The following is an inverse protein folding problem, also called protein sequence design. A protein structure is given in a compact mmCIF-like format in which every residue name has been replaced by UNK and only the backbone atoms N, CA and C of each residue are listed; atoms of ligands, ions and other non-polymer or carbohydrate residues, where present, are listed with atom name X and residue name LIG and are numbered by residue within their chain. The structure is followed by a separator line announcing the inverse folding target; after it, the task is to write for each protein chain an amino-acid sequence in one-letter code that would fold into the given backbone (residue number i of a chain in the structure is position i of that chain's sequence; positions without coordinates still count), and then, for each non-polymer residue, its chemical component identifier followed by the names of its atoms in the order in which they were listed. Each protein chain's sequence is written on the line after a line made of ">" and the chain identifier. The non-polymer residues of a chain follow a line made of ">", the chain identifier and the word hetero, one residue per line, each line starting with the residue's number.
data_IF_970514444058
#
_entry.id   IF_970514444058
#
_cell.length_a   1.000
_cell.length_b   1.000
_cell.length_c   1.000
_cell.angle_alpha   90.00
_cell.angle_beta   90.00
_cell.angle_gamma   90.00
#
_symmetry.space_group_name_H-M   'P 1'
#
loop_
_entity.id
_entity.type
_entity.pdbx_description
1 polymer ?
#
# COMPACT_ATOMS: atom_id res chain seq x y z
N UNK A 1 -11.17 24.82 -5.82
CA UNK A 1 -12.01 24.88 -7.49
C UNK A 1 -12.13 22.78 -7.53
N UNK A 2 -13.48 22.80 -7.62
CA UNK A 2 -14.26 21.46 -7.46
C UNK A 2 -13.28 20.31 -9.03
N UNK A 3 -13.06 21.29 -10.15
CA UNK A 3 -12.32 20.49 -10.75
C UNK A 3 -10.31 20.42 -10.60
N UNK A 4 -10.43 20.49 -9.57
CA UNK A 4 -8.67 20.48 -8.88
C UNK A 4 -8.33 18.83 -8.67
N UNK A 5 -9.52 17.96 -8.44
CA UNK A 5 -9.37 16.72 -8.12
C UNK A 5 -9.49 15.76 -9.45
N UNK A 6 -10.24 16.25 -10.15
CA UNK A 6 -11.00 16.03 -11.62
C UNK A 6 -10.13 15.03 -12.03
N UNK A 7 -9.06 14.84 -12.25
CA UNK A 7 -8.30 14.06 -12.93
C UNK A 7 -7.86 12.66 -12.09
N UNK A 8 -8.33 12.93 -10.69
CA UNK A 8 -8.00 11.59 -9.70
C UNK A 8 -9.69 10.55 -10.14
N UNK A 9 -10.84 11.47 -10.02
CA UNK A 9 -11.75 10.91 -10.19
C UNK A 9 -12.01 10.48 -11.52
N UNK A 10 -11.12 10.28 -12.38
CA UNK A 10 -11.93 9.23 -13.58
C UNK A 10 -10.54 8.55 -13.63
N UNK A 11 -9.44 8.33 -12.94
CA UNK A 11 -8.17 7.20 -12.42
C UNK A 11 -9.08 6.62 -11.58
N UNK A 12 -9.96 6.41 -10.59
CA UNK A 12 -10.72 6.03 -9.96
C UNK A 12 -11.85 4.98 -10.40
N UNK A 13 -12.52 5.95 -11.04
CA UNK A 13 -13.57 5.25 -12.09
C UNK A 13 -13.08 4.05 -13.06
N UNK A 14 -12.31 4.30 -13.35
CA UNK A 14 -10.93 2.90 -14.60
C UNK A 14 -10.49 1.98 -13.58
N UNK A 15 -9.74 2.58 -12.87
CA UNK A 15 -9.00 1.39 -11.69
C UNK A 15 -9.56 1.77 -10.29
N UNK A 16 -10.61 1.86 -10.10
CA UNK A 16 -10.94 2.06 -7.82
C UNK A 16 -10.07 1.00 -7.66
N UNK A 17 -9.37 -0.20 -7.75
CA UNK A 17 -8.54 -0.76 -6.85
C UNK A 17 -7.19 0.21 -6.13
N UNK A 18 -6.88 1.23 -7.55
CA UNK A 18 -5.51 1.43 -7.17
C UNK A 18 -5.45 2.47 -5.95
N UNK A 19 -7.00 3.56 -6.08
CA UNK A 19 -7.02 4.30 -4.98
C UNK A 19 -7.16 3.40 -3.53
N UNK A 20 -7.86 2.62 -3.54
CA UNK A 20 -8.26 1.57 -2.41
C UNK A 20 -6.69 1.01 -1.76
N UNK A 21 -5.67 0.50 -2.62
CA UNK A 21 -4.45 0.39 -2.18
C UNK A 21 -3.61 1.30 -2.30
N UNK A 22 -4.11 2.80 -2.56
CA UNK A 22 -3.32 3.96 -2.22
C UNK A 22 -3.59 4.85 -0.54
N UNK A 23 -4.37 4.35 -0.80
CA UNK A 23 -5.32 5.04 0.38
C UNK A 23 -4.76 4.35 1.98
N UNK A 24 -4.92 2.75 1.36
CA UNK A 24 -4.41 1.75 2.67
C UNK A 24 -3.01 2.29 2.88
N UNK A 25 -2.12 2.09 1.75
CA UNK A 25 -0.98 1.98 2.79
C UNK A 25 -0.38 3.41 2.22
N UNK A 26 -0.61 4.58 2.04
CA UNK A 26 -0.38 6.15 2.39
C UNK A 26 -1.46 6.54 3.40
N UNK A 27 -2.43 6.92 3.96
CA UNK A 27 -3.13 7.26 4.84
C UNK A 27 -3.42 6.67 5.73
N UNK A 28 -3.16 5.74 5.93
CA UNK A 28 -3.72 4.27 6.96
C UNK A 28 -2.24 3.84 7.32
N UNK A 29 -1.56 3.43 6.39
CA UNK A 29 -0.29 2.50 6.91
C UNK A 29 0.80 3.34 6.82
N UNK A 30 0.96 5.02 6.29
CA UNK A 30 1.96 5.44 6.45
C UNK A 30 3.15 5.37 5.79
N UNK A 31 2.77 4.90 4.70
CA UNK A 31 3.93 4.85 3.32
C UNK A 31 4.66 5.76 3.27
N UNK A 32 5.98 6.36 2.76
CA UNK A 32 6.23 7.28 2.16
C UNK A 32 5.47 7.22 0.82
N UNK A 33 4.64 8.59 0.82
CA UNK A 33 3.75 8.65 -0.72
C UNK A 33 5.17 8.53 -2.01
N UNK A 34 5.66 8.86 -2.14
CA UNK A 34 6.36 8.89 -3.34
C UNK A 34 6.74 7.39 -3.76
N UNK A 35 7.28 6.53 -2.73
CA UNK A 35 7.12 4.75 -2.93
C UNK A 35 6.02 4.37 -3.44
N UNK A 36 5.32 4.52 -2.64
CA UNK A 36 3.81 4.28 -3.27
C UNK A 36 3.43 4.68 -4.41
N UNK A 37 3.15 5.51 -4.81
CA UNK A 37 2.74 6.27 -6.35
C UNK A 37 3.53 5.49 -7.39
N UNK A 38 4.70 5.23 -7.02
CA UNK A 38 5.90 4.49 -8.11
C UNK A 38 5.51 3.69 -8.00
N UNK A 39 5.30 2.38 -7.30
CA UNK A 39 5.00 1.02 -6.99
C UNK A 39 3.41 0.94 -8.05
N UNK A 40 2.74 1.89 -7.40
CA UNK A 40 0.97 1.41 -7.55
C UNK A 40 0.46 2.13 -9.27
N UNK A 41 1.59 3.22 -9.22
CA UNK A 41 0.86 3.74 -10.83
C UNK A 41 2.20 4.15 -11.35
N UNK A 42 3.62 3.86 -11.23
CA UNK A 42 4.85 4.02 -12.05
C UNK A 42 4.61 5.39 -12.49
N UNK A 43 4.24 6.26 -12.01
CA UNK A 43 4.35 7.67 -11.38
C UNK A 43 3.73 8.29 -10.23
N UNK A 44 4.41 9.47 -10.37
CA UNK A 44 3.96 10.43 -9.47
C UNK A 44 2.27 10.98 -9.45
N UNK A 45 1.87 10.77 -8.52
CA UNK A 45 0.37 11.45 -8.92
C UNK A 45 0.27 13.05 -9.13
N UNK A 46 0.54 13.81 -8.89
CA UNK A 46 0.63 15.38 -9.04
C UNK A 46 1.60 15.63 -10.39
N UNK A 47 2.23 14.57 -10.88
CA UNK A 47 2.94 14.76 -12.25
C UNK A 47 1.81 14.20 -13.11
N UNK A 48 1.06 12.62 -13.17
CA UNK A 48 -0.19 12.43 -13.39
C UNK A 48 -1.41 13.68 -13.94
N UNK A 49 -1.50 14.28 -12.92
CA UNK A 49 -2.45 15.06 -12.52
C UNK A 49 -2.32 16.45 -13.46
N UNK A 50 -1.18 16.58 -13.59
CA UNK A 50 -0.67 17.94 -14.07
C UNK A 50 -0.61 17.92 -15.86
N UNK A 51 -0.37 16.68 -15.90
CA UNK A 51 -0.51 15.90 -17.59
C UNK A 51 -2.10 16.26 -17.88
N UNK A 52 -2.65 15.17 -16.82
CA UNK A 52 -4.24 15.37 -17.46
C UNK A 52 -4.95 16.56 -17.52
N UNK A 53 -4.57 17.35 -16.44
CA UNK A 53 -5.40 18.90 -16.66
C UNK A 53 -5.10 19.31 -17.57
N UNK A 54 -3.59 19.61 -18.34
CA UNK A 54 -2.83 20.27 -19.64
C UNK A 54 -3.64 19.80 -20.68
N UNK A 55 -4.05 17.88 -20.51
CA UNK A 55 -4.66 17.58 -21.83
C UNK A 55 -5.80 17.84 -21.90
N UNK A 56 -6.86 17.87 -21.11
CA UNK A 56 -8.73 18.60 -21.27
C UNK A 56 -8.07 19.75 -21.11
N UNK A 57 -7.46 20.49 -21.13
CA UNK A 57 -7.39 21.97 -21.26
C UNK A 57 -8.11 22.28 -19.68
N UNK A 58 -8.07 22.17 -18.61
CA UNK A 58 -8.25 22.40 -17.93
C UNK A 58 -7.66 24.05 -17.21
N UNK A 59 -8.23 24.97 -16.52
CA UNK A 59 -7.73 26.37 -16.51
C UNK A 59 -6.15 25.90 -16.09
N UNK A 60 -5.09 27.01 -16.32
CA UNK A 60 -3.95 27.23 -16.13
C UNK A 60 -4.07 26.93 -14.51
N UNK A 61 -3.96 27.67 -13.53
CA UNK A 61 -4.32 27.48 -12.10
C UNK A 61 -4.55 25.82 -12.00
N UNK A 62 -4.93 25.35 -12.06
CA UNK A 62 -5.29 24.24 -11.34
C UNK A 62 -3.93 22.81 -11.94
N UNK A 63 -3.30 22.58 -13.56
CA UNK A 63 -1.96 22.23 -13.99
C UNK A 63 -1.17 23.21 -13.29
N UNK A 64 -1.37 24.66 -12.57
CA UNK A 64 0.15 25.05 -11.81
C UNK A 64 -0.15 24.46 -10.55
N UNK A 65 -1.36 24.59 -9.79
CA UNK A 65 -1.21 23.78 -8.73
C UNK A 65 -0.48 22.47 -8.13
N UNK A 66 -0.96 21.28 -9.14
CA UNK A 66 -0.07 20.33 -9.30
C UNK A 66 1.58 20.43 -9.94
N UNK A 67 1.70 21.16 -10.87
CA UNK A 67 3.40 22.02 -11.14
C UNK A 67 3.91 22.39 -9.52
N UNK A 68 2.43 23.09 -8.67
CA UNK A 68 3.32 23.92 -7.54
C UNK A 68 3.92 22.47 -6.67
N UNK A 69 3.42 21.38 -6.46
CA UNK A 69 3.46 20.37 -5.80
C UNK A 69 4.43 19.69 -5.89
N UNK A 70 4.85 19.20 -7.19
CA UNK A 70 5.96 18.84 -7.64
C UNK A 70 7.50 19.46 -7.90
N UNK A 71 7.51 21.04 -8.63
CA UNK A 71 8.60 21.71 -8.83
C UNK A 71 9.12 22.66 -7.73
N UNK A 72 8.11 23.00 -6.76
CA UNK A 72 8.43 24.03 -5.71
C UNK A 72 8.49 23.42 -4.30
N UNK A 73 8.95 22.23 -4.15
CA UNK A 73 8.92 21.75 -2.67
C UNK A 73 9.76 22.31 -2.32
N UNK A 74 10.91 22.54 -2.07
CA UNK A 74 11.49 23.33 -1.18
C UNK A 74 10.55 25.12 -1.17
N UNK A 75 9.76 25.60 -1.65
CA UNK A 75 9.14 26.66 -0.78
C UNK A 75 7.87 26.41 0.39
N UNK A 76 7.75 24.94 -0.63
CA UNK A 76 6.27 24.54 0.37
C UNK A 76 7.21 23.97 1.89
N UNK A 77 8.09 23.39 1.89
CA UNK A 77 8.79 22.85 3.15
C UNK A 77 9.45 23.80 4.01
N UNK A 78 10.13 25.15 3.27
CA UNK A 78 10.11 26.67 3.82
C UNK A 78 8.74 27.09 4.72
N UNK A 79 7.73 27.57 4.10
CA UNK A 79 6.59 27.78 4.68
C UNK A 79 6.05 26.73 5.42
N UNK A 80 6.38 25.49 5.22
CA UNK A 80 5.58 24.56 6.32
C UNK A 80 6.20 24.58 7.70
N UNK A 81 7.89 25.27 7.77
CA UNK A 81 8.69 25.24 8.51
C UNK A 81 8.16 26.35 9.34
N UNK A 82 8.00 27.77 8.71
CA UNK A 82 7.17 28.86 9.42
C UNK A 82 5.93 28.68 9.96
N UNK A 83 5.25 27.88 9.45
CA UNK A 83 3.66 27.77 9.75
C UNK A 83 3.93 26.97 10.76
N UNK A 84 4.79 26.22 11.35
CA UNK A 84 5.32 25.31 12.21
C UNK A 84 5.39 25.87 14.04
N UNK A 85 5.66 27.33 13.63
CA UNK A 85 5.47 27.87 14.95
C UNK A 85 4.66 28.83 15.38
N UNK A 86 3.51 28.07 14.95
CA UNK A 86 2.09 29.13 15.05
C UNK A 86 1.67 29.89 16.21
N UNK A 87 2.56 29.65 17.15
CA UNK A 87 2.78 30.68 18.80
C UNK A 87 2.98 31.75 18.88
N UNK A 88 3.47 31.81 17.81
CA UNK A 88 4.74 33.19 17.46
C UNK A 88 4.63 33.94 16.20
N UNK A 89 2.44 34.63 15.80
CA UNK A 89 2.59 35.22 14.54
C UNK A 89 3.68 36.37 13.93
N UNK A 90 4.05 37.17 15.04
CA UNK A 90 5.18 38.13 14.90
C UNK A 90 6.37 37.45 14.31
N UNK A 91 7.09 36.10 14.51
CA UNK A 91 8.25 35.99 13.92
C UNK A 91 7.94 35.15 12.76
N UNK A 92 6.56 34.59 12.84
CA UNK A 92 6.43 34.03 11.12
C UNK A 92 6.37 35.35 10.19
N UNK A 93 5.65 36.59 11.03
CA UNK A 93 5.73 37.86 10.00
C UNK A 93 7.10 38.14 9.48
N UNK A 94 7.94 38.32 10.89
CA UNK A 94 9.64 38.72 10.47
C UNK A 94 10.06 37.62 9.32
N UNK A 95 10.55 36.08 9.65
CA UNK A 95 10.60 35.25 8.58
C UNK A 95 10.35 35.36 7.28
N UNK A 96 8.46 35.63 7.07
CA UNK A 96 8.25 35.87 5.65
C UNK A 96 8.73 37.29 4.93
N UNK A 97 9.04 37.97 6.02
CA UNK A 97 9.49 39.51 5.47
C UNK A 97 10.64 39.27 5.22
N UNK A 98 11.84 38.57 5.57
CA UNK A 98 12.73 38.18 5.23
C UNK A 98 13.14 37.43 4.27
N UNK A 99 12.21 36.93 3.51
CA UNK A 99 11.85 35.82 2.40
C UNK A 99 10.82 36.50 1.04
N UNK A 100 11.10 37.89 0.74
CA UNK A 100 10.00 38.06 -0.07
C UNK A 100 9.65 37.42 -1.28
N UNK A 101 10.58 36.86 -1.59
CA UNK A 101 10.19 35.24 -2.63
C UNK A 101 9.05 34.04 -2.46
N UNK A 102 9.85 33.66 -0.94
CA UNK A 102 8.39 32.74 -0.16
C UNK A 102 7.36 33.80 0.12
N UNK A 103 7.37 34.78 0.29
CA UNK A 103 5.71 35.45 0.83
C UNK A 103 5.36 35.82 -0.20
N UNK A 104 5.74 36.36 -1.79
CA UNK A 104 5.38 36.56 -2.88
C UNK A 104 4.67 35.22 -3.80
N UNK A 105 5.30 34.24 -3.30
CA UNK A 105 5.11 32.61 -3.85
C UNK A 105 4.12 32.28 -2.51
N UNK A 106 3.80 32.44 -1.20
CA UNK A 106 2.77 31.94 -0.18
C UNK A 106 1.36 32.41 -0.78
N UNK A 107 1.51 34.23 -1.17
CA UNK A 107 0.32 34.56 -0.83
C UNK A 107 0.13 34.87 -2.61
N UNK A 108 0.00 33.89 -3.72
CA UNK A 108 -0.62 33.98 -4.79
C UNK A 108 -1.60 33.14 -4.85
N UNK A 109 -2.96 33.70 -5.09
CA UNK A 109 -3.99 33.26 -5.29
C UNK A 109 -4.77 31.66 -5.32
N UNK A 110 -3.39 30.84 -6.57
CA UNK A 110 -3.46 29.78 -6.90
C UNK A 110 -3.06 29.03 -5.49
N UNK A 111 -2.43 28.92 -4.49
CA UNK A 111 -2.68 28.36 -3.41
C UNK A 111 -3.27 27.82 -2.64
N UNK A 112 -4.82 29.18 -2.71
CA UNK A 112 -5.88 28.89 -2.04
C UNK A 112 -6.62 27.45 -2.40
N UNK A 113 -6.58 26.60 -3.44
CA UNK A 113 -6.54 25.29 -4.23
C UNK A 113 -6.08 24.29 -3.75
N UNK A 114 -4.88 24.54 -3.27
CA UNK A 114 -4.29 23.89 -3.23
C UNK A 114 -4.88 23.44 -1.82
N UNK A 115 -4.94 24.53 -0.65
CA UNK A 115 -5.06 24.49 0.79
C UNK A 115 -5.85 23.86 0.96
N UNK A 116 -7.35 24.10 -0.02
CA UNK A 116 -8.70 23.57 0.61
C UNK A 116 -8.73 22.62 -0.07
N UNK A 117 -8.09 21.55 -0.97
CA UNK A 117 -7.88 20.39 -1.40
C UNK A 117 -7.05 19.85 -0.27
N UNK A 118 -6.31 20.05 0.51
CA UNK A 118 -5.03 19.31 1.07
C UNK A 118 -5.81 19.20 2.43
N UNK A 119 -6.70 20.61 2.87
CA UNK A 119 -7.57 20.36 3.94
C UNK A 119 -8.38 19.34 3.88
N UNK A 120 -9.13 19.70 2.97
CA UNK A 120 -10.22 18.28 2.69
C UNK A 120 -10.22 16.72 2.73
N UNK A 121 -9.11 16.75 2.38
CA UNK A 121 -7.96 15.24 1.95
C UNK A 121 -7.83 14.48 3.78
N UNK A 122 -7.25 16.16 4.32
CA UNK A 122 -6.40 15.42 5.49
C UNK A 122 -7.69 14.79 6.37
N UNK A 123 -8.69 15.56 5.96
CA UNK A 123 -10.12 15.99 7.08
C UNK A 123 -10.49 14.48 7.08
N UNK A 124 -10.69 13.95 5.39
CA UNK A 124 -11.24 12.21 5.54
C UNK A 124 -10.68 11.54 6.18
N UNK A 125 -9.05 11.42 6.65
CA UNK A 125 -8.77 10.87 7.51
C UNK A 125 -8.88 11.11 8.68
N UNK A 126 -8.52 11.78 9.28
CA UNK A 126 -8.81 12.58 10.67
C UNK A 126 -8.37 14.56 11.08
N UNK A 127 -9.29 14.64 12.15
CA UNK A 127 -9.18 16.14 12.40
C UNK A 127 -7.82 16.82 13.31
N UNK A 128 -7.31 15.53 13.92
CA UNK A 128 -6.40 15.50 14.67
C UNK A 128 -5.08 15.10 14.62
N UNK A 129 -4.80 14.58 13.87
CA UNK A 129 -3.94 13.65 13.25
C UNK A 129 -2.68 15.13 12.85
N UNK A 130 -0.95 14.44 12.81
CA UNK A 130 -0.18 15.10 12.47
C UNK A 130 -0.15 15.88 10.39
N UNK A 131 -1.34 15.78 10.10
CA UNK A 131 -1.35 15.60 8.45
C UNK A 131 -2.10 17.02 8.40
N UNK A 132 -3.39 17.05 8.64
CA UNK A 132 -4.52 17.58 9.35
C UNK A 132 -4.24 19.02 10.06
N UNK A 133 -3.56 18.59 10.71
CA UNK A 133 -2.97 19.88 11.54
C UNK A 133 -1.68 20.63 10.85
N UNK A 134 -0.44 19.94 10.28
CA UNK A 134 0.14 20.52 9.21
C UNK A 134 -0.87 21.94 8.25
N UNK A 135 -1.88 21.26 7.49
CA UNK A 135 -2.83 21.89 6.67
C UNK A 135 -2.86 23.31 7.06
N UNK A 136 -3.79 22.60 8.31
CA UNK A 136 -4.33 23.57 8.80
C UNK A 136 -3.58 25.53 9.01
N UNK A 137 -2.15 25.02 10.02
CA UNK A 137 -1.20 25.74 10.00
C UNK A 137 -0.52 26.32 8.69
N UNK A 138 -0.44 25.35 8.25
CA UNK A 138 -0.04 26.26 6.73
C UNK A 138 -1.53 27.42 5.81
N UNK A 139 -2.46 26.70 6.48
CA UNK A 139 -3.76 27.31 5.87
C UNK A 139 -3.87 29.07 6.96
N UNK A 140 -3.45 28.83 8.03
CA UNK A 140 -3.55 29.97 8.96
C UNK A 140 -1.90 31.26 8.33
N UNK A 141 -0.91 30.45 7.90
CA UNK A 141 0.42 31.36 7.68
C UNK A 141 -0.41 31.78 6.46
N UNK A 142 -0.82 31.54 5.45
CA UNK A 142 -1.75 31.76 4.13
C UNK A 142 -2.90 33.03 4.40
N UNK A 143 -3.42 32.72 5.43
CA UNK A 143 -4.79 33.59 5.62
C UNK A 143 -4.35 34.26 6.74
N UNK A 144 -3.29 34.70 7.73
CA UNK A 144 -3.05 35.31 8.84
C UNK A 144 -3.92 35.09 9.56
N UNK A 145 -4.26 34.05 10.22
CA UNK A 145 -5.31 33.68 11.25
C UNK A 145 -5.00 32.92 12.33
N UNK A 146 -4.99 32.89 13.36
CA UNK A 146 -4.79 31.81 14.36
C UNK A 146 -5.19 30.53 14.32
N UNK A 147 -4.24 29.64 14.54
CA UNK A 147 -4.42 28.46 14.60
C UNK A 147 -6.58 27.86 15.26
N UNK A 148 -6.28 28.22 15.97
CA UNK A 148 -7.38 28.27 16.97
C UNK A 148 -8.79 28.65 16.24
N UNK A 149 -8.94 29.59 16.06
CA UNK A 149 -9.40 30.57 15.01
C UNK A 149 -9.60 30.00 13.14
N UNK A 150 -9.20 29.62 12.75
CA UNK A 150 -9.07 28.54 11.45
C UNK A 150 -9.74 26.92 11.95
N UNK A 151 -9.18 26.50 13.09
CA UNK A 151 -9.87 25.17 13.18
C UNK A 151 -11.30 25.47 13.58
N UNK A 152 -12.04 26.53 14.39
CA UNK A 152 -13.26 26.44 14.47
C UNK A 152 -13.93 27.15 13.06
N UNK A 153 -13.27 27.89 11.84
CA UNK A 153 -13.82 28.28 10.54
C UNK A 153 -14.34 26.58 9.76
N UNK A 154 -12.79 26.04 9.54
CA UNK A 154 -12.78 24.59 8.91
C UNK A 154 -14.01 23.92 9.54
N UNK A 155 -14.31 24.24 11.08
CA UNK A 155 -15.50 22.96 11.10
C UNK A 155 -16.45 23.84 11.02
N UNK A 156 -16.69 24.40 10.97
CA UNK A 156 -18.34 25.53 10.54
C UNK A 156 -18.47 24.89 9.11
N UNK A 157 -17.65 25.11 8.57
CA UNK A 157 -17.58 25.14 6.80
C UNK A 157 -17.95 23.39 6.44
N UNK A 158 -17.15 23.23 7.42
CA UNK A 158 -17.20 21.37 7.10
C UNK A 158 -18.96 21.01 7.41
N UNK A 159 -19.70 21.39 8.55
CA UNK A 159 -21.30 21.18 8.53
C UNK A 159 -21.92 22.08 7.35
N UNK A 160 -21.92 23.63 7.28
CA UNK A 160 -21.90 24.28 5.97
C UNK A 160 -22.51 23.36 4.30
N UNK A 161 -21.06 22.81 4.56
CA UNK A 161 -21.11 21.79 3.86
C UNK A 161 -21.91 20.46 3.58
N UNK A 162 -21.81 19.81 4.18
CA UNK A 162 -22.66 18.46 4.60
C UNK A 162 -24.18 19.27 4.59
N UNK A 163 -25.02 20.35 5.22
CA UNK A 163 -25.81 20.48 5.03
C UNK A 163 -26.37 20.83 3.63
N UNK A 164 -26.03 21.56 2.76
CA UNK A 164 -25.69 21.84 1.33
C UNK A 164 -26.10 20.55 0.72
N UNK A 165 -24.99 20.04 0.76
CA UNK A 165 -25.35 18.37 0.25
C UNK A 165 -26.37 17.90 0.06
N UNK A 166 -26.68 17.83 1.87
CA UNK A 166 -27.96 16.87 2.13
C UNK A 166 -27.84 15.34 2.32
N UNK A 167 -29.42 14.81 2.24
CA UNK A 167 -28.58 13.05 2.82
C UNK A 167 -27.82 12.37 1.89
N UNK A 168 -26.83 11.98 2.37
CA UNK A 168 -26.43 11.08 1.46
C UNK A 168 -25.63 9.97 2.32
N UNK A 169 -24.96 9.03 1.52
CA UNK A 169 -24.32 7.94 2.07
C UNK A 169 -23.11 7.86 1.94
N UNK A 170 -22.79 9.10 1.37
CA UNK A 170 -20.95 9.06 1.19
C UNK A 170 -20.43 9.65 2.34
N UNK A 171 -19.49 9.49 2.72
CA UNK A 171 -18.41 10.18 3.59
C UNK A 171 -18.44 11.57 3.80
N UNK A 172 -18.65 12.18 4.72
CA UNK A 172 -18.24 13.67 5.08
C UNK A 172 -17.71 14.24 5.98
N UNK A 173 -16.04 14.96 5.42
CA UNK A 173 -15.49 15.21 6.88
C UNK A 173 -16.51 15.45 8.01
N UNK A 174 -17.32 16.48 8.09
CA UNK A 174 -18.32 16.54 9.02
C UNK A 174 -19.07 16.10 10.04
N UNK A 175 -19.33 14.37 9.57
CA UNK A 175 -19.96 13.26 10.26
C UNK A 175 -18.60 13.24 11.15
N UNK A 176 -17.18 13.27 11.17
CA UNK A 176 -16.24 13.08 11.98
C UNK A 176 -15.71 13.86 13.41
N UNK A 177 -16.66 14.66 12.59
CA UNK A 177 -16.83 16.04 14.58
C UNK A 177 -17.51 15.48 15.48
N UNK A 178 -18.56 14.99 14.81
CA UNK A 178 -19.12 13.82 16.44
C UNK A 178 -18.21 12.90 16.84
N UNK A 179 -16.80 11.92 16.66
CA UNK A 179 -16.42 11.31 17.01
C UNK A 179 -15.32 12.26 18.06
N UNK A 180 -14.71 11.08 18.97
CA UNK A 180 -13.76 12.05 19.80
C UNK A 180 -12.28 12.16 19.39
N UNK A 181 -11.93 13.31 19.90
CA UNK A 181 -10.43 14.26 19.31
C UNK A 181 -9.13 12.60 19.09
N UNK A 182 -8.60 12.52 18.30
CA UNK A 182 -7.69 11.66 18.05
C UNK A 182 -8.33 10.16 17.05
N UNK A 183 -9.75 10.41 16.48
CA UNK A 183 -10.43 9.29 16.03
C UNK A 183 -9.54 9.40 14.35
N UNK A 184 -9.97 8.13 14.25
CA UNK A 184 -9.69 8.02 12.60
C UNK A 184 -10.31 7.57 11.86
N UNK A 185 -10.99 7.79 10.80
CA UNK A 185 -11.95 7.78 9.78
C UNK A 185 -11.94 6.25 8.89
N UNK A 186 -10.56 6.72 8.39
CA UNK A 186 -10.41 5.46 7.81
C UNK A 186 -10.03 4.27 8.26
N UNK A 187 -10.25 3.06 8.25
CA UNK A 187 -9.77 1.49 8.61
C UNK A 187 -8.96 0.75 7.49
N UNK A 188 -8.16 0.36 8.68
CA UNK A 188 -7.27 -1.01 8.03
C UNK A 188 -9.14 -1.96 7.12
N UNK A 189 -8.63 -1.56 6.08
CA UNK A 189 -9.47 -3.10 4.83
C UNK A 189 -8.99 -4.22 5.41
N UNK A 190 -9.97 -5.00 6.14
CA UNK A 190 -9.85 -6.40 6.10
C UNK A 190 -9.38 -6.94 4.61
N UNK A 191 -8.67 -8.11 4.58
CA UNK A 191 -8.44 -9.01 3.36
C UNK A 191 -9.84 -9.65 2.71
N UNK A 192 -10.32 -9.01 1.74
CA UNK A 192 -11.44 -9.83 1.00
C UNK A 192 -11.73 -11.42 1.46
N UNK A 193 -12.20 -11.58 1.66
CA UNK A 193 -12.59 -13.11 1.53
C UNK A 193 -12.48 -14.06 0.66
N UNK A 194 -12.30 -15.37 0.15
CA UNK A 194 -12.69 -15.72 -1.11
C UNK A 194 -13.74 -16.26 -1.29
N UNK A 195 -14.13 -15.87 -2.59
CA UNK A 195 -15.64 -16.13 -3.03
C UNK A 195 -15.79 -17.61 -2.98
N UNK A 196 -17.24 -18.06 -3.71
CA UNK A 196 -17.78 -19.10 -3.78
C UNK A 196 -16.73 -19.98 -4.72
N UNK A 197 -17.10 -18.60 -5.82
CA UNK A 197 -16.42 -19.47 -7.01
C UNK A 197 -14.71 -19.77 -7.10
N UNK A 198 -13.67 -19.03 -6.12
CA UNK A 198 -12.52 -18.92 -5.72
C UNK A 198 -12.27 -20.32 -5.33
N UNK A 199 -13.20 -20.51 -4.04
CA UNK A 199 -12.97 -21.48 -3.36
C UNK A 199 -13.53 -22.80 -3.95
N UNK A 200 -14.43 -22.67 -5.26
CA UNK A 200 -15.00 -23.98 -5.74
C UNK A 200 -13.07 -24.39 -7.16
N UNK A 201 -12.93 -23.05 -7.03
CA UNK A 201 -11.53 -23.57 -8.25
C UNK A 201 -10.48 -23.98 -7.18
N UNK A 202 -10.41 -23.64 -5.97
CA UNK A 202 -9.49 -24.02 -4.96
C UNK A 202 -9.54 -25.40 -4.86
N UNK A 203 -10.55 -26.17 -4.70
CA UNK A 203 -10.72 -27.70 -4.67
C UNK A 203 -10.77 -28.37 -5.96
N UNK A 204 -10.45 -27.83 -7.06
CA UNK A 204 -10.74 -28.49 -8.11
C UNK A 204 -8.91 -28.30 -7.86
N UNK A 205 -8.28 -27.09 -7.78
CA UNK A 205 -6.30 -27.31 -8.06
C UNK A 205 -5.97 -28.16 -6.60
N UNK A 206 -6.99 -28.31 -5.44
CA UNK A 206 -6.29 -29.13 -4.54
C UNK A 206 -6.34 -30.93 -4.97
N UNK A 207 -7.53 -30.74 -5.40
CA UNK A 207 -7.78 -32.20 -6.12
C UNK A 207 -6.98 -32.52 -7.16
N UNK A 208 -6.66 -31.95 -8.31
CA UNK A 208 -5.85 -31.95 -9.45
C UNK A 208 -4.54 -32.47 -8.77
N UNK A 209 -3.75 -31.46 -7.56
CA UNK A 209 -2.42 -31.90 -6.94
C UNK A 209 -2.41 -33.00 -5.99
N UNK A 210 -3.53 -33.68 -5.54
CA UNK A 210 -3.67 -35.12 -5.10
C UNK A 210 -4.15 -35.89 -5.79
N UNK A 211 -4.66 -35.70 -6.95
CA UNK A 211 -3.81 -36.91 -8.36
C UNK A 211 -3.18 -38.40 -7.84
N UNK A 212 -3.28 -39.37 -7.67
CA UNK A 212 -2.81 -40.82 -7.47
C UNK A 212 -1.64 -40.80 -9.06
N UNK A 213 -2.54 -40.31 -9.72
CA UNK A 213 -1.15 -40.19 -11.15
C UNK A 213 -1.18 -38.87 -11.22
N UNK A 214 0.56 -38.59 -11.48
CA UNK A 214 0.89 -37.00 -11.92
C UNK A 214 0.43 -36.62 -12.98
N UNK A 215 -0.66 -35.33 -12.81
CA UNK A 215 -0.69 -35.02 -14.35
C UNK A 215 -0.07 -33.88 -14.78
N UNK A 216 1.02 -33.50 -14.18
CA UNK A 216 2.42 -32.71 -14.65
C UNK A 216 3.06 -33.53 -15.40
N UNK A 217 3.82 -32.71 -16.43
CA UNK A 217 4.91 -33.04 -17.52
C UNK A 217 6.00 -32.55 -17.07
N UNK A 218 6.43 -31.27 -16.22
CA UNK A 218 7.16 -31.02 -15.87
C UNK A 218 6.83 -30.09 -14.35
N UNK A 219 7.93 -29.45 -13.59
CA UNK A 219 7.93 -28.89 -12.76
C UNK A 219 6.97 -27.56 -12.84
N UNK A 220 7.27 -26.91 -13.49
CA UNK A 220 6.45 -25.65 -14.17
C UNK A 220 4.95 -25.42 -14.00
N UNK A 221 4.29 -26.89 -14.71
CA UNK A 221 3.27 -26.85 -14.45
C UNK A 221 2.51 -27.32 -13.15
N UNK A 222 3.08 -27.97 -12.11
CA UNK A 222 2.94 -28.24 -11.57
C UNK A 222 3.10 -26.85 -10.29
N UNK A 223 4.40 -26.11 -10.23
CA UNK A 223 4.43 -24.90 -9.67
C UNK A 223 2.98 -23.83 -10.11
N UNK A 224 2.74 -23.97 -11.39
CA UNK A 224 1.51 -23.04 -12.01
C UNK A 224 0.06 -23.54 -10.96
N UNK A 225 -0.11 -24.87 -11.03
CA UNK A 225 -1.30 -25.39 -10.39
C UNK A 225 -1.35 -24.64 -8.89
N UNK A 226 -0.01 -25.62 -8.34
CA UNK A 226 -0.18 -24.49 -6.89
C UNK A 226 0.07 -23.40 -6.70
N UNK A 227 0.36 -22.28 -7.41
CA UNK A 227 -0.16 -21.27 -7.34
C UNK A 227 -1.01 -20.50 -7.29
N UNK A 228 -1.82 -21.25 -8.47
CA UNK A 228 -3.51 -20.79 -8.95
C UNK A 228 -4.06 -21.41 -7.55
N UNK A 229 -3.95 -22.75 -6.89
CA UNK A 229 -4.52 -22.72 -5.44
C UNK A 229 -4.13 -22.13 -4.65
N UNK A 230 -2.93 -21.69 -4.56
CA UNK A 230 -3.05 -20.51 -3.01
C UNK A 230 -3.78 -19.37 -3.11
N UNK A 231 -3.89 -18.90 -4.90
CA UNK A 231 -4.38 -17.70 -4.80
C UNK A 231 -6.07 -17.33 -4.52
N UNK A 232 -6.57 -18.94 -5.38
CA UNK A 232 -7.56 -19.37 -5.02
C UNK A 232 -7.94 -19.29 -3.49
N UNK A 233 -7.31 -19.96 -3.17
CA UNK A 233 -6.92 -19.82 -1.15
C UNK A 233 -7.31 -18.44 -0.46
N UNK A 234 -7.26 -17.47 -1.27
CA UNK A 234 -7.23 -16.62 -0.72
C UNK A 234 -5.86 -15.08 -0.68
N UNK A 235 -4.50 -15.84 -0.86
CA UNK A 235 -3.32 -14.98 -0.87
C UNK A 235 -3.41 -14.51 -2.17
N UNK A 236 -2.98 -13.51 -1.91
CA UNK A 236 -3.00 -12.05 -2.99
C UNK A 236 -1.60 -11.82 -3.46
N UNK A 237 -0.54 -12.39 -2.67
CA UNK A 237 0.94 -11.77 -3.29
C UNK A 237 1.53 -13.38 -3.24
N UNK A 238 1.84 -13.99 -3.88
CA UNK A 238 2.58 -15.53 -3.86
C UNK A 238 3.88 -15.45 -4.72
N UNK A 239 4.92 -15.99 -3.95
CA UNK A 239 5.96 -16.14 -4.99
C UNK A 239 6.59 -17.58 -4.60
N UNK A 240 6.64 -18.71 -5.68
CA UNK A 240 6.76 -19.91 -5.56
C UNK A 240 8.53 -19.97 -5.98
N UNK A 241 9.12 -20.77 -4.63
CA UNK A 241 10.84 -20.41 -5.28
C UNK A 241 11.63 -22.22 -5.25
N UNK A 242 11.79 -22.68 -6.18
CA UNK A 242 12.69 -24.08 -6.13
C UNK A 242 13.83 -23.85 -5.64
N UNK A 243 14.31 -25.23 -4.88
CA UNK A 243 15.84 -24.82 -4.19
C UNK A 243 16.65 -25.65 -5.21
N UNK A 244 17.65 -25.16 -5.64
CA UNK A 244 18.76 -26.13 -6.61
C UNK A 244 19.76 -26.17 -5.85
N UNK A 245 19.66 -27.64 -5.19
CA UNK A 245 20.78 -28.47 -4.47
C UNK A 245 22.32 -28.27 -5.14
N UNK A 246 22.46 -28.10 -6.44
CA UNK A 246 24.03 -28.09 -6.55
C UNK A 246 24.54 -26.85 -6.69
N UNK A 247 23.49 -25.94 -7.18
CA UNK A 247 24.49 -23.87 -7.04
C UNK A 247 23.72 -23.61 -5.90
N UNK A 248 23.16 -24.53 -4.59
CA UNK A 248 22.94 -23.85 -3.74
C UNK A 248 21.96 -22.39 -3.13
N UNK A 249 20.84 -22.14 -4.24
CA UNK A 249 20.34 -21.47 -4.76
C UNK A 249 18.85 -21.43 -4.76
N UNK A 250 18.19 -20.56 -4.08
CA UNK A 250 16.60 -20.27 -4.46
C UNK A 250 16.25 -20.10 -5.67
N UNK A 251 15.44 -20.37 -6.27
CA UNK A 251 15.44 -19.75 -8.21
C UNK A 251 13.65 -19.44 -8.19
N UNK A 252 13.34 -18.49 -8.34
CA UNK A 252 11.46 -18.28 -8.11
C UNK A 252 11.30 -19.15 -9.93
N UNK A 253 9.86 -19.41 -9.92
CA UNK A 253 9.25 -20.61 -10.34
C UNK A 253 8.64 -19.91 -10.74
N UNK A 254 7.20 -19.29 -9.69
CA UNK A 254 5.80 -18.51 -9.81
C UNK A 254 5.72 -17.37 -9.39
N UNK A 255 5.22 -16.71 -9.83
CA UNK A 255 4.87 -15.29 -9.83
C UNK A 255 2.89 -14.85 -9.85
N UNK A 256 2.55 -14.41 -8.57
CA UNK A 256 0.92 -14.33 -8.75
C UNK A 256 1.11 -12.87 -8.16
N UNK A 257 0.18 -12.11 -8.86
CA UNK A 257 -0.07 -10.39 -7.64
C UNK A 257 1.13 -9.62 -7.18
N UNK A 258 2.54 -10.00 -7.98
CA UNK A 258 3.52 -9.52 -7.77
C UNK A 258 4.20 -8.79 -9.10
N UNK A 259 5.18 -7.70 -9.12
CA UNK A 259 5.88 -6.93 -10.17
C UNK A 259 6.11 -8.51 -11.24
N UNK A 260 6.68 -8.24 -12.34
CA UNK A 260 7.21 -8.86 -13.39
C UNK A 260 8.53 -9.16 -12.84
N UNK A 261 9.82 -8.42 -12.36
CA UNK A 261 10.73 -8.43 -11.87
C UNK A 261 10.74 -9.78 -10.94
N UNK A 262 9.45 -10.38 -9.78
CA UNK A 262 9.62 -11.29 -8.68
C UNK A 262 9.75 -12.87 -9.71
N UNK A 263 9.37 -12.79 -10.65
CA UNK A 263 9.22 -14.56 -11.50
C UNK A 263 10.78 -14.45 -12.07
N UNK A 264 11.76 -13.68 -12.14
CA UNK A 264 13.50 -13.63 -12.46
C UNK A 264 14.29 -13.97 -10.82
N UNK A 265 13.40 -13.83 -9.88
CA UNK A 265 14.31 -13.81 -8.33
C UNK A 265 15.41 -14.89 -8.33
N UNK A 266 16.53 -14.77 -7.81
CA UNK A 266 17.10 -15.89 -7.40
C UNK A 266 17.80 -15.29 -6.11
N UNK A 267 17.62 -15.95 -5.10
CA UNK A 267 18.03 -15.75 -3.67
C UNK A 267 19.21 -16.29 -3.23
N UNK A 268 20.28 -16.14 -2.47
CA UNK A 268 21.22 -17.00 -1.94
C UNK A 268 21.39 -17.16 -0.15
N UNK A 269 20.68 -18.70 0.29
CA UNK A 269 20.28 -18.29 1.36
C UNK A 269 21.09 -18.40 2.22
N UNK A 270 23.00 -18.06 2.10
CA UNK A 270 23.78 -17.96 2.93
C UNK A 270 23.56 -16.51 2.98
N UNK A 271 23.38 -15.91 2.44
CA UNK A 271 23.24 -14.19 3.21
C UNK A 271 21.78 -14.06 4.04
N UNK A 272 21.29 -15.05 4.33
CA UNK A 272 19.82 -14.86 5.09
C UNK A 272 20.09 -16.59 6.15
N UNK A 273 19.89 -15.75 7.38
CA UNK A 273 19.52 -16.90 8.77
C UNK A 273 18.43 -17.72 9.13
N UNK A 274 17.12 -16.78 8.46
CA UNK A 274 16.11 -17.38 8.13
C UNK A 274 16.18 -17.99 7.17
N UNK A 275 16.39 -18.23 6.16
CA UNK A 275 16.50 -18.83 4.53
C UNK A 275 16.92 -19.85 5.24
N UNK A 276 18.39 -20.03 5.54
CA UNK A 276 18.60 -21.35 6.10
C UNK A 276 18.28 -22.20 7.24
N UNK A 277 17.90 -21.39 8.00
CA UNK A 277 16.80 -22.25 8.89
C UNK A 277 15.51 -22.94 8.05
N UNK A 278 14.69 -22.04 7.51
CA UNK A 278 13.87 -22.80 6.61
C UNK A 278 13.98 -23.55 5.44
N UNK A 279 15.12 -23.68 4.60
CA UNK A 279 15.58 -24.94 4.17
C UNK A 279 16.30 -26.01 4.96
N UNK A 280 16.91 -25.89 5.95
CA UNK A 280 17.49 -26.97 6.96
C UNK A 280 16.12 -27.96 7.50
N UNK A 281 15.19 -27.77 7.65
CA UNK A 281 13.74 -28.71 7.86
C UNK A 281 12.29 -27.68 7.65
N UNK A 282 11.15 -28.42 7.13
CA UNK A 282 10.40 -27.77 6.66
C UNK A 282 9.36 -26.98 7.87
N UNK A 283 9.41 -25.58 7.50
CA UNK A 283 8.94 -24.68 9.31
C UNK A 283 8.27 -23.72 7.97
N UNK A 284 7.19 -23.19 9.11
CA UNK A 284 6.60 -21.69 8.48
C UNK A 284 6.93 -21.00 9.57
N UNK A 285 7.31 -19.63 8.71
CA UNK A 285 7.13 -18.22 9.71
C UNK A 285 6.73 -17.43 9.13
N UNK A 286 6.06 -16.76 10.46
CA UNK A 286 4.80 -16.09 10.21
C UNK A 286 5.05 -14.66 10.65
N UNK A 287 5.18 -13.38 10.13
CA UNK A 287 5.62 -12.37 10.24
C UNK A 287 4.52 -11.28 10.62
N UNK A 288 4.50 -10.98 11.98
CA UNK A 288 3.37 -10.12 12.67
C UNK A 288 3.99 -9.13 12.87
N UNK A 289 3.14 -7.84 13.12
CA UNK A 289 3.91 -6.60 13.90
C UNK A 289 4.38 -6.83 14.64
N UNK A 290 3.94 -7.35 15.77
CA UNK A 290 5.11 -7.89 16.90
C UNK A 290 6.79 -8.34 16.72
N UNK A 291 6.82 -9.32 15.25
CA UNK A 291 7.83 -9.87 15.66
C UNK A 291 8.94 -9.68 14.63
N UNK A 292 7.83 -8.93 13.31
CA UNK A 292 8.60 -8.11 12.27
C UNK A 292 9.78 -7.17 12.14
N UNK A 293 10.64 -6.54 13.25
CA UNK A 293 11.30 -5.87 13.72
C UNK A 293 12.65 -6.93 13.80
N UNK A 294 12.16 -8.38 14.38
CA UNK A 294 13.47 -8.88 14.95
C UNK A 294 13.48 -9.83 13.25
N UNK A 295 12.47 -10.07 13.09
CA UNK A 295 12.74 -10.77 11.60
C UNK A 295 13.03 -10.29 10.36
N UNK A 296 12.38 -8.74 10.41
CA UNK A 296 13.17 -8.54 8.70
C UNK A 296 14.39 -7.97 8.68
N UNK A 297 14.87 -7.78 9.37
CA UNK A 297 16.61 -7.53 9.44
C UNK A 297 16.99 -8.51 8.84
N UNK A 298 16.70 -10.02 9.03
CA UNK A 298 17.46 -11.23 8.68
C UNK A 298 16.62 -11.60 7.14
N UNK A 299 15.73 -10.68 6.67
CA UNK A 299 14.98 -11.39 5.36
C UNK A 299 15.92 -10.77 4.37
N UNK A 300 16.51 -10.95 3.30
CA UNK A 300 17.03 -10.63 2.51
C UNK A 300 16.50 -9.30 1.81
N UNK A 301 16.91 -8.34 0.98
CA UNK A 301 16.62 -7.02 0.53
C UNK A 301 15.63 -6.71 0.01
N UNK A 302 15.87 -8.04 -1.52
CA UNK A 302 15.17 -7.97 -2.52
C UNK A 302 14.29 -8.47 -2.93
N UNK A 303 13.87 -10.03 -1.24
CA UNK A 303 12.54 -10.35 -0.95
C UNK A 303 11.47 -8.72 -0.16
N UNK A 304 12.49 -8.73 0.49
CA UNK A 304 11.87 -7.08 1.26
C UNK A 304 11.05 -5.88 0.43
N UNK A 305 11.50 -5.73 -1.01
CA UNK A 305 11.47 -4.97 -2.00
C UNK A 305 10.13 -5.75 -2.76
N UNK A 306 10.06 -6.86 -2.96
CA UNK A 306 8.75 -7.85 -3.51
C UNK A 306 7.64 -7.72 -2.13
N UNK A 307 7.25 -8.02 -0.94
CA UNK A 307 6.66 -7.92 0.05
C UNK A 307 6.97 -7.21 1.17
N UNK A 308 5.86 -5.62 1.23
CA UNK A 308 6.15 -4.87 1.96
C UNK A 308 5.46 -4.97 3.38
N UNK A 309 4.49 -5.85 3.02
CA UNK A 309 3.91 -6.50 4.09
C UNK A 309 4.45 -6.76 5.48
N UNK A 310 3.71 -6.45 6.91
CA UNK A 310 3.62 -6.64 8.28
C UNK A 310 3.78 -7.97 8.33
N UNK A 311 2.32 -8.70 7.44
CA UNK A 311 1.99 -9.78 7.59
C UNK A 311 2.73 -10.59 6.47
N UNK A 312 3.16 -11.53 6.62
CA UNK A 312 3.48 -12.24 5.83
C UNK A 312 4.08 -13.78 5.80
N UNK A 313 3.99 -14.94 4.79
CA UNK A 313 4.33 -16.26 5.30
C UNK A 313 5.39 -16.60 4.71
N UNK A 314 6.30 -17.73 5.04
CA UNK A 314 7.10 -17.97 4.47
C UNK A 314 7.15 -19.41 4.92
N UNK A 315 7.15 -20.27 4.05
CA UNK A 315 6.72 -21.54 3.92
C UNK A 315 7.95 -22.79 3.28
N UNK A 316 8.66 -23.13 3.89
CA UNK A 316 9.29 -24.28 3.11
C UNK A 316 9.03 -25.38 3.26
N UNK A 317 8.64 -26.19 2.29
CA UNK A 317 8.21 -27.02 1.66
C UNK A 317 9.28 -28.43 1.19
N UNK A 318 8.92 -29.78 1.76
CA UNK A 318 9.86 -30.81 1.39
C UNK A 318 9.42 -31.87 1.83
N UNK A 319 9.67 -32.78 1.56
CA UNK A 319 9.42 -34.59 2.08
C UNK A 319 10.92 -35.22 3.10
N UNK A 320 10.67 -36.06 3.71
CA UNK A 320 11.59 -36.52 4.79
C UNK A 320 12.77 -35.98 5.25
N UNK A 321 12.50 -34.70 5.57
CA UNK A 321 13.13 -33.72 6.05
C UNK A 321 14.22 -32.93 4.76
N UNK A 322 14.13 -33.04 3.91
CA UNK A 322 14.56 -32.11 3.06
C UNK A 322 13.64 -31.76 2.21
N UNK A 323 14.27 -30.31 2.38
CA UNK A 323 13.44 -29.01 1.15
C UNK A 323 13.59 -29.18 0.20
N UNK A 324 12.89 -28.81 -0.70
CA UNK A 324 12.98 -28.58 -2.49
C UNK A 324 12.30 -27.08 -2.42
N UNK A 325 11.67 -26.73 -1.85
CA UNK A 325 10.74 -25.65 -2.41
C UNK A 325 10.77 -24.44 -1.38
N UNK A 326 10.58 -22.90 -1.70
CA UNK A 326 10.13 -22.19 -0.31
C UNK A 326 8.46 -21.31 -1.06
N UNK A 327 8.01 -21.22 -0.14
CA UNK A 327 6.39 -20.40 -1.07
C UNK A 327 6.77 -19.46 0.04
N UNK A 328 6.43 -17.94 -0.15
CA UNK A 328 6.40 -16.87 0.07
C UNK A 328 4.78 -16.06 -0.29
N UNK A 329 4.08 -15.99 0.28
CA UNK A 329 2.56 -15.22 0.72
C UNK A 329 1.95 -14.11 1.33
N UNK A 330 1.41 -13.57 1.21
CA UNK A 330 0.30 -12.50 1.60
C UNK A 330 -1.01 -12.13 1.17
N UNK A 331 -1.69 -11.32 2.08
CA UNK A 331 -2.89 -10.89 1.40
C UNK A 331 -2.28 -9.03 1.44
N UNK A 332 -1.76 -9.00 0.66
CA UNK A 332 -1.70 -7.21 0.05
C UNK A 332 -1.45 -6.58 1.29
N UNK A 333 -0.56 -6.82 2.34
CA UNK A 333 -0.35 -5.81 3.68
C UNK A 333 -1.71 -6.23 4.78
N UNK A 334 -2.61 -6.82 4.30
CA UNK A 334 -4.07 -7.22 5.31
C UNK A 334 -3.44 -7.99 6.22
N UNK A 335 -4.06 -8.21 7.64
CA UNK A 335 -3.59 -9.32 8.40
C UNK A 335 -4.43 -10.78 7.83
N UNK A 336 -3.37 -11.59 8.13
CA UNK A 336 -4.19 -13.25 7.75
C UNK A 336 -4.82 -13.78 8.98
N UNK A 337 -6.34 -14.22 8.38
CA UNK A 337 -6.89 -14.77 9.57
C UNK A 337 -6.58 -16.23 9.74
N UNK A 338 -7.06 -16.61 10.91
CA UNK A 338 -6.76 -17.85 11.50
C UNK A 338 -7.04 -18.98 9.64
N UNK A 339 -8.61 -18.83 9.55
CA UNK A 339 -9.14 -19.54 8.33
C UNK A 339 -8.56 -19.22 7.13
N UNK A 340 -7.52 -18.11 6.76
CA UNK A 340 -6.89 -17.85 5.89
C UNK A 340 -5.22 -19.19 6.11
N UNK A 341 -4.69 -18.67 7.75
CA UNK A 341 -4.06 -19.38 7.65
C UNK A 341 -4.23 -20.99 7.71
N UNK A 342 -5.26 -22.10 7.57
CA UNK A 342 -5.28 -22.97 7.56
C UNK A 342 -5.70 -23.30 6.28
N UNK A 343 -6.51 -22.65 5.77
CA UNK A 343 -6.48 -22.85 3.91
C UNK A 343 -5.19 -23.00 3.38
N UNK A 344 -4.26 -22.24 3.77
CA UNK A 344 -2.83 -22.13 3.16
C UNK A 344 -2.39 -23.14 3.57
N UNK A 345 -2.43 -23.87 4.55
CA UNK A 345 -1.54 -24.88 5.45
C UNK A 345 -1.99 -25.91 4.70
N UNK A 346 -3.30 -26.39 4.18
CA UNK A 346 -4.49 -27.28 3.49
C UNK A 346 -3.52 -27.40 2.16
N UNK A 347 -3.68 -26.35 1.39
CA UNK A 347 -3.15 -26.25 -0.21
C UNK A 347 -1.70 -26.06 -0.03
N UNK A 348 -0.68 -26.08 0.91
CA UNK A 348 0.95 -26.59 1.19
C UNK A 348 0.55 -28.08 0.87
N UNK A 349 0.12 -28.48 2.42
CA UNK A 349 -0.08 -30.21 2.23
C UNK A 349 -0.21 -30.57 0.98
N UNK A 350 -1.04 -30.04 0.33
CA UNK A 350 -1.90 -30.60 -1.12
C UNK A 350 -0.05 -30.82 -2.26
N UNK A 351 0.72 -29.89 -1.93
CA UNK A 351 1.49 -29.44 -2.72
C UNK A 351 2.95 -30.07 -2.44
N UNK A 352 2.96 -30.51 -1.01
CA UNK A 352 3.85 -31.48 -0.69
C UNK A 352 3.59 -32.97 -1.11
N UNK A 353 2.59 -33.74 -1.11
CA UNK A 353 1.97 -34.57 -1.81
C UNK A 353 2.12 -34.17 -3.13
N UNK A 354 1.81 -33.72 -4.02
CA UNK A 354 1.46 -34.00 -5.62
C UNK A 354 3.43 -33.73 -5.46
N UNK A 355 4.31 -33.23 -5.16
CA UNK A 355 5.65 -33.67 -5.12
C UNK A 355 6.59 -34.53 -5.04
N UNK A 356 6.29 -35.27 -4.08
CA UNK A 356 6.21 -36.27 -3.47
C UNK A 356 5.91 -37.81 -5.16
N UNK A 357 4.26 -37.34 -5.63
CA UNK A 357 4.01 -38.43 -6.41
C UNK A 357 4.89 -37.95 -7.80
N UNK A 358 4.99 -36.85 -8.15
CA UNK A 358 5.81 -36.13 -9.25
C UNK A 358 7.31 -36.74 -9.30
N UNK A 359 8.00 -36.77 -8.28
CA UNK A 359 8.96 -36.97 -7.82
C UNK A 359 9.64 -38.94 -7.74
N UNK A 360 8.60 -39.34 -7.57
CA UNK A 360 8.15 -40.98 -7.93
C UNK A 360 7.68 -40.97 -9.53
N UNK A 361 7.30 -40.57 -10.32
CA UNK A 361 7.02 -41.25 -12.05
C UNK A 361 8.65 -40.83 -12.79
N UNK A 362 9.94 -40.45 -12.24
CA UNK A 362 10.92 -40.51 -12.55
C UNK A 362 12.13 -41.74 -11.89
N UNK A 363 11.25 -42.37 -11.06
CA UNK A 363 11.71 -44.03 -11.04
C UNK A 363 10.96 -44.79 -11.12
#
# INVERSE_FOLDING_TARGET
>A
SLLFLSPVWTLVTAHPHLLDVWEQRVLVGREPVARVEQEVLGVSLPQLCAALASHWGLPDWIAQGYRMLNGNRRMLIRALRIARDNEHPLHQQQMLDADPALRRWLTLPSNTILLANGLALSAHHSWSDAHCLRWLRFTGLYLQVPLNELQQMVHQQAVVSARLIGPTTLWHPAQGLLWPTGSRFQVTKAARLPSAEALAAWREHCRELLSEHCPYENVLQLTATACKALSCAGMQRVLMMLFDRKQHRLIAQQASGLSPAAARLILDPEQSQVLRRLLEKPALLRLKPDNVAQFSALIPGNLKALFHSKHLLLRSIGHDGRVSMLVIADQDGSEISDTALQAFGKTVQCIERALVTFSKRGR
#
